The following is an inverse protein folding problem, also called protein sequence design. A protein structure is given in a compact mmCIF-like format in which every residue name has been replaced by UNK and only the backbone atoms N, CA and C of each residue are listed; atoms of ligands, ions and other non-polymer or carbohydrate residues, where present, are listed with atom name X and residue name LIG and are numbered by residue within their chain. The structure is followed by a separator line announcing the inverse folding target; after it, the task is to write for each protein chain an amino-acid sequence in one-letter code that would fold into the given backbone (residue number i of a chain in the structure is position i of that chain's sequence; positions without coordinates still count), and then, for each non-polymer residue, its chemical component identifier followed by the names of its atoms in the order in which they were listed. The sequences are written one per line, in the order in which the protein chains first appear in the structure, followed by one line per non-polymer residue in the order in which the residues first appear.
data_IF_134177623984
#
_entry.id   IF_134177623984
#
_cell.length_a   1.000
_cell.length_b   1.000
_cell.length_c   1.000
_cell.angle_alpha   90.00
_cell.angle_beta   90.00
_cell.angle_gamma   90.00
#
_symmetry.space_group_name_H-M   'P 1'
#
loop_
_entity.id
_entity.type
_entity.pdbx_description
1 polymer ?
#
# COMPACT_ATOMS: atom_id res chain seq x y z
N UNK A 1 -23.48 -14.68 -16.13
CA UNK A 1 -23.67 -13.26 -16.69
C UNK A 1 -22.96 -12.37 -16.19
N UNK A 2 -21.90 -12.43 -16.95
CA UNK A 2 -20.86 -11.27 -16.84
C UNK A 2 -21.10 -10.15 -16.61
N UNK A 3 -20.24 -9.57 -15.69
CA UNK A 3 -20.19 -7.95 -15.50
C UNK A 3 -20.02 -7.07 -16.61
N UNK A 4 -20.60 -5.79 -17.32
CA UNK A 4 -20.51 -5.23 -17.88
C UNK A 4 -18.76 -4.67 -18.05
N UNK A 5 -18.17 -4.18 -19.48
CA UNK A 5 -16.85 -3.96 -19.04
C UNK A 5 -17.42 -2.04 -18.91
N UNK A 6 -15.96 -1.51 -17.74
CA UNK A 6 -15.95 -0.08 -17.33
C UNK A 6 -15.32 0.17 -18.87
N UNK A 7 -16.37 1.49 -19.01
CA UNK A 7 -16.01 2.06 -20.47
C UNK A 7 -14.91 3.02 -19.57
N UNK A 8 -13.67 3.28 -20.34
CA UNK A 8 -12.88 3.87 -19.90
C UNK A 8 -12.79 5.45 -20.40
N UNK A 9 -13.64 6.34 -20.58
CA UNK A 9 -13.19 7.90 -21.00
C UNK A 9 -12.16 8.09 -20.20
N UNK A 10 -11.12 8.80 -21.28
CA UNK A 10 -10.42 9.14 -20.53
C UNK A 10 -10.82 10.81 -20.65
N UNK A 11 -11.39 11.34 -18.98
CA UNK A 11 -11.34 12.43 -18.74
C UNK A 11 -10.17 13.32 -18.45
N UNK A 12 -9.81 15.07 -18.70
CA UNK A 12 -8.55 15.41 -18.39
C UNK A 12 -8.82 16.05 -16.70
N UNK A 13 -8.04 16.68 -16.42
CA UNK A 13 -6.97 16.49 -14.58
C UNK A 13 -8.25 16.85 -13.84
N UNK A 14 -8.63 15.65 -13.09
CA UNK A 14 -9.48 15.00 -12.01
C UNK A 14 -9.42 13.35 -11.93
N UNK A 15 -7.98 12.87 -11.25
CA UNK A 15 -8.34 11.49 -10.67
C UNK A 15 -8.84 11.30 -9.81
N UNK A 16 -9.91 10.02 -10.16
CA UNK A 16 -10.88 9.51 -9.66
C UNK A 16 -10.34 9.33 -8.03
N UNK A 17 -10.60 9.39 -7.02
CA UNK A 17 -10.41 9.00 -5.84
C UNK A 17 -10.65 7.72 -5.34
N UNK A 18 -9.50 7.28 -4.79
CA UNK A 18 -9.46 5.50 -4.57
C UNK A 18 -9.80 4.94 -3.18
N UNK A 19 -9.70 6.18 -1.96
CA UNK A 19 -9.48 5.58 -1.24
C UNK A 19 -9.96 7.54 -0.33
N UNK A 20 -10.68 7.21 0.54
CA UNK A 20 -11.37 8.05 1.51
C UNK A 20 -11.53 7.63 2.66
N UNK A 21 -10.82 9.10 3.36
CA UNK A 21 -10.83 8.53 4.84
C UNK A 21 -11.66 9.99 5.82
N UNK A 22 -12.17 9.49 6.80
CA UNK A 22 -12.89 10.58 6.75
C UNK A 22 -13.36 10.66 8.38
N UNK A 23 -12.98 12.04 8.92
CA UNK A 23 -12.75 12.11 10.59
C UNK A 23 -12.25 10.93 11.45
N UNK A 24 -10.99 9.99 10.72
CA UNK A 24 -10.16 8.65 11.13
C UNK A 24 -9.56 9.02 12.57
N UNK A 25 -9.58 8.31 13.80
CA UNK A 25 -9.55 8.38 14.96
C UNK A 25 -8.75 6.86 15.51
N UNK A 26 -7.77 7.25 16.01
CA UNK A 26 -6.94 5.62 16.69
C UNK A 26 -6.81 6.45 18.11
N UNK A 27 -7.60 5.29 19.01
CA UNK A 27 -6.89 5.57 20.20
C UNK A 27 -6.71 3.83 21.04
N UNK A 28 -5.48 4.38 21.40
CA UNK A 28 -5.10 2.72 22.53
C UNK A 28 -5.31 3.05 23.90
N UNK A 29 -6.44 2.79 24.50
CA UNK A 29 -6.66 2.40 25.94
C UNK A 29 -6.06 0.88 26.05
N UNK A 30 -5.09 1.30 27.77
CA UNK A 30 -4.33 0.75 28.36
C UNK A 30 -5.32 1.01 30.00
N UNK A 31 -4.70 -0.22 30.72
CA UNK A 31 -4.70 0.06 32.19
C UNK A 31 -4.92 1.23 32.90
N UNK A 32 -3.72 1.55 32.55
CA UNK A 32 -2.88 2.53 32.78
C UNK A 32 -2.92 4.16 32.11
N UNK A 33 -2.99 4.36 31.23
CA UNK A 33 -3.65 5.32 30.24
C UNK A 33 -3.93 5.07 29.15
N UNK A 34 -4.97 6.45 28.45
CA UNK A 34 -5.50 6.69 27.09
C UNK A 34 -4.83 6.95 26.16
N UNK A 35 -4.18 6.60 25.08
CA UNK A 35 -3.25 7.65 23.96
C UNK A 35 -4.05 7.99 22.79
N UNK A 36 -3.83 8.64 22.51
CA UNK A 36 -4.31 8.89 21.12
C UNK A 36 -3.25 9.21 19.87
N UNK A 37 -3.50 8.00 19.42
CA UNK A 37 -2.41 7.96 17.95
C UNK A 37 -2.65 8.50 16.56
N UNK A 38 -4.04 8.76 16.74
CA UNK A 38 -4.23 9.29 15.43
C UNK A 38 -5.47 10.20 15.73
N UNK A 39 -5.66 11.72 15.26
CA UNK A 39 -6.61 12.62 15.59
C UNK A 39 -7.01 13.11 14.64
N UNK A 40 -8.62 12.66 14.17
CA UNK A 40 -9.60 13.59 13.26
C UNK A 40 -8.94 13.40 12.10
N UNK A 41 -8.18 12.17 11.42
CA UNK A 41 -7.36 12.40 9.95
C UNK A 41 -8.65 12.67 8.58
N UNK A 42 -8.47 13.23 7.65
CA UNK A 42 -9.45 13.54 6.71
C UNK A 42 -8.69 14.06 5.63
N UNK A 43 -8.71 12.86 4.81
CA UNK A 43 -7.98 13.46 3.26
C UNK A 43 -8.15 12.00 2.40
N UNK A 44 -7.82 12.37 1.20
CA UNK A 44 -8.26 11.34 -0.12
C UNK A 44 -6.77 10.99 -0.58
N UNK A 45 -7.04 9.69 -1.03
CA UNK A 45 -6.02 9.08 -2.07
C UNK A 45 -6.57 9.00 -3.18
N UNK A 46 -5.82 9.71 -4.42
CA UNK A 46 -6.19 9.39 -5.69
C UNK A 46 -5.56 8.04 -6.18
N UNK A 47 -6.27 7.60 -7.42
CA UNK A 47 -6.01 6.58 -8.33
C UNK A 47 -4.89 6.60 -8.68
N UNK A 48 -4.18 5.58 -8.99
CA UNK A 48 -3.05 5.45 -10.02
C UNK A 48 -1.91 6.39 -9.24
N UNK A 49 -2.05 6.87 -7.89
CA UNK A 49 -1.04 7.94 -7.58
C UNK A 49 0.02 7.31 -6.92
N UNK A 50 1.15 7.92 -6.57
CA UNK A 50 2.11 7.75 -5.69
C UNK A 50 1.87 8.64 -4.57
N UNK A 51 1.47 7.75 -3.35
CA UNK A 51 0.97 8.90 -2.72
C UNK A 51 2.01 8.44 -1.22
N UNK A 52 3.19 9.61 -0.84
CA UNK A 52 3.69 9.75 0.36
C UNK A 52 3.01 10.02 1.68
N UNK A 53 3.17 9.62 3.02
CA UNK A 53 2.14 9.30 4.14
C UNK A 53 4.12 9.80 4.85
N UNK A 54 4.28 10.97 5.27
CA UNK A 54 6.22 11.52 5.62
C UNK A 54 5.42 11.75 7.39
N UNK A 55 6.78 11.64 7.47
CA UNK A 55 6.74 11.85 9.54
C UNK A 55 7.67 12.09 10.01
N UNK A 56 8.19 12.27 11.32
CA UNK A 56 8.67 11.98 12.55
C UNK A 56 8.43 10.54 12.91
N UNK A 57 9.43 9.83 13.50
CA UNK A 57 9.28 8.46 14.20
C UNK A 57 8.37 8.73 15.52
N UNK A 58 7.06 7.28 15.56
CA UNK A 58 6.38 8.17 16.22
C UNK A 58 4.65 8.75 15.43
N UNK A 59 4.91 9.52 15.09
CA UNK A 59 3.66 10.39 14.21
C UNK A 59 2.49 9.53 13.97
N UNK A 60 2.60 8.58 13.87
CA UNK A 60 1.31 7.34 13.85
C UNK A 60 1.26 6.95 12.74
N UNK A 61 2.17 6.70 11.44
CA UNK A 61 2.57 6.48 10.13
C UNK A 61 2.09 4.93 9.92
N UNK A 62 2.84 3.84 10.86
CA UNK A 62 2.69 2.20 10.51
C UNK A 62 1.00 2.38 11.27
N UNK A 63 0.45 2.77 11.88
CA UNK A 63 -0.89 2.57 12.69
C UNK A 63 -2.25 3.34 12.00
N UNK A 64 -1.50 4.17 11.05
CA UNK A 64 -2.55 4.81 9.68
C UNK A 64 -2.28 3.68 8.37
N UNK A 65 -0.90 3.02 8.44
CA UNK A 65 -0.97 1.97 7.17
C UNK A 65 -1.88 0.75 7.51
N UNK A 66 -1.93 0.08 9.04
CA UNK A 66 -2.54 -0.95 9.47
C UNK A 66 -3.89 -0.87 9.34
N UNK A 67 -5.16 0.60 9.03
CA UNK A 67 -5.60 0.87 9.31
C UNK A 67 -6.54 1.01 7.48
N UNK A 68 -5.96 1.79 6.94
CA UNK A 68 -6.08 1.25 5.66
C UNK A 68 -5.77 0.30 4.86
N UNK A 69 -4.74 -1.06 5.31
CA UNK A 69 -5.14 -2.13 4.97
C UNK A 69 -6.09 -2.83 5.77
N UNK A 70 -6.92 -2.27 6.39
CA UNK A 70 -7.92 -3.46 7.72
C UNK A 70 -7.32 -4.36 8.18
N UNK A 71 -6.03 -3.92 8.97
CA UNK A 71 -5.03 -5.09 9.59
C UNK A 71 -5.79 -4.73 11.18
N UNK A 72 -6.28 -3.29 11.24
CA UNK A 72 -6.55 -2.95 12.60
C UNK A 72 -7.86 -1.97 12.29
N UNK A 73 -8.57 -1.39 13.20
CA UNK A 73 -9.74 -0.89 13.46
C UNK A 73 -9.59 0.55 13.81
N UNK A 74 -10.25 1.71 13.16
CA UNK A 74 -10.41 2.74 13.74
C UNK A 74 -11.01 2.56 15.00
N UNK A 75 -11.17 3.51 15.93
CA UNK A 75 -11.98 3.97 17.22
C UNK A 75 -13.27 4.66 16.31
N UNK A 76 -13.15 5.75 15.99
CA UNK A 76 -13.96 6.25 15.08
C UNK A 76 -13.45 6.88 13.88
N UNK A 77 -14.77 7.38 12.95
CA UNK A 77 -14.50 7.53 11.34
C UNK A 77 -14.60 6.35 10.13
N UNK A 78 -14.13 6.92 9.36
CA UNK A 78 -14.79 5.57 8.34
C UNK A 78 -13.38 6.04 7.36
N UNK A 79 -13.28 4.76 7.04
CA UNK A 79 -12.36 4.22 5.45
C UNK A 79 -13.01 3.46 4.45
N UNK A 80 -13.39 4.22 3.38
CA UNK A 80 -13.77 3.95 2.17
C UNK A 80 -12.59 3.45 1.09
N UNK A 81 -13.24 2.65 0.30
CA UNK A 81 -12.09 1.85 -0.87
C UNK A 81 -12.73 1.95 -1.58
N UNK A 82 -12.88 2.62 -2.95
CA UNK A 82 -14.21 2.14 -4.33
C UNK A 82 -15.62 2.56 -3.99
N UNK A 83 -15.58 3.85 -3.29
CA UNK A 83 -16.84 4.02 -2.20
C UNK A 83 -17.10 3.15 -1.22
N UNK A 84 -16.64 1.76 -1.57
CA UNK A 84 -17.03 0.90 -0.21
C UNK A 84 -16.63 1.54 1.37
N UNK A 85 -17.04 1.26 1.63
CA UNK A 85 -16.84 1.16 4.02
C UNK A 85 -15.84 0.21 4.24
N UNK A 86 -14.82 0.03 4.84
CA UNK A 86 -14.15 -1.18 4.80
C UNK A 86 -14.94 -1.54 6.89
N UNK A 87 -15.42 -0.38 7.65
CA UNK A 87 -15.55 -0.47 9.05
C UNK A 87 -16.78 -1.91 9.27
N UNK A 88 -18.17 -1.68 7.73
CA UNK A 88 -18.91 -2.90 7.91
C UNK A 88 -18.51 -4.22 8.00
N UNK A 89 -17.52 -4.37 7.65
CA UNK A 89 -16.95 -5.92 7.29
C UNK A 89 -16.35 -6.70 8.33
N UNK A 90 -16.92 -7.76 8.80
CA UNK A 90 -16.30 -8.66 9.42
C UNK A 90 -14.95 -9.26 9.02
N UNK A 91 -13.86 -9.52 9.85
CA UNK A 91 -12.62 -10.35 10.31
C UNK A 91 -12.48 -11.00 8.88
N UNK A 92 -13.20 -12.16 8.87
CA UNK A 92 -13.12 -13.05 7.63
C UNK A 92 -13.26 -12.34 6.06
N UNK A 93 -14.73 -11.30 6.20
CA UNK A 93 -14.30 -10.50 4.99
C UNK A 93 -13.48 -9.60 4.54
N UNK A 94 -12.98 -8.75 5.55
CA UNK A 94 -11.52 -7.67 5.50
C UNK A 94 -10.14 -8.67 4.92
N UNK A 95 -9.66 -9.77 6.09
CA UNK A 95 -8.85 -10.94 4.58
C UNK A 95 -8.98 -11.16 3.70
N UNK A 96 -10.18 -11.31 3.16
CA UNK A 96 -10.60 -11.54 2.41
C UNK A 96 -10.64 -10.71 1.03
N UNK A 97 -11.09 -9.24 1.41
CA UNK A 97 -11.33 -7.95 0.98
C UNK A 97 -9.33 -7.51 0.61
N UNK A 98 -8.52 -7.97 1.87
CA UNK A 98 -6.84 -7.04 2.06
C UNK A 98 -6.44 -8.58 0.45
N UNK A 99 -6.33 -9.57 0.66
CA UNK A 99 -6.32 -10.63 -0.17
C UNK A 99 -6.28 -10.13 -1.51
N UNK A 100 -7.07 -9.44 -1.89
CA UNK A 100 -7.56 -9.26 -3.24
C UNK A 100 -7.34 -7.94 -3.61
N UNK A 101 -7.21 -6.82 -3.06
CA UNK A 101 -7.38 -5.64 -3.34
C UNK A 101 -6.08 -4.68 -2.86
N UNK A 102 -4.97 -5.56 -1.67
CA UNK A 102 -3.97 -4.84 -0.56
C UNK A 102 -3.05 -5.74 -1.04
N UNK A 103 -1.67 -5.10 -1.74
CA UNK A 103 -0.22 -5.33 -1.31
C UNK A 103 0.14 -4.71 -0.63
N UNK A 104 1.12 -5.72 0.42
CA UNK A 104 1.61 -4.66 1.36
C UNK A 104 3.30 -5.39 1.33
N UNK A 105 4.27 -4.45 1.38
CA UNK A 105 5.62 -4.45 1.53
C UNK A 105 5.71 -3.88 2.45
N UNK A 106 6.96 -5.26 3.73
CA UNK A 106 7.12 -4.66 4.89
C UNK A 106 8.93 -3.80 4.64
N UNK A 107 9.37 -3.18 5.97
CA UNK A 107 10.43 -2.66 6.00
C UNK A 107 11.42 -3.58 5.79
N UNK A 108 11.37 -4.76 6.58
CA UNK A 108 12.19 -6.27 6.70
C UNK A 108 11.96 -7.14 5.99
N UNK A 109 11.67 -6.81 4.84
CA UNK A 109 11.09 -7.54 3.62
C UNK A 109 10.04 -9.03 3.90
N UNK A 110 10.11 -9.42 5.32
CA UNK A 110 9.29 -10.60 5.85
C UNK A 110 9.06 -11.62 4.46
N UNK A 111 10.50 -11.95 4.18
CA UNK A 111 10.50 -13.38 3.20
C UNK A 111 10.68 -14.23 4.08
N UNK A 112 10.14 -15.74 3.48
CA UNK A 112 10.53 -16.98 4.35
C UNK A 112 11.64 -17.65 3.78
N UNK A 113 12.80 -17.68 5.07
CA UNK A 113 14.17 -17.95 4.90
C UNK A 113 14.58 -19.61 3.92
N UNK A 114 13.34 -20.48 3.83
CA UNK A 114 13.61 -21.75 3.45
C UNK A 114 13.38 -21.79 2.29
N UNK A 115 12.19 -19.96 1.39
CA UNK A 115 11.65 -20.76 0.34
C UNK A 115 12.67 -19.96 -0.27
N UNK A 116 12.65 -20.23 -1.88
CA UNK A 116 13.38 -19.37 -2.82
C UNK A 116 12.25 -18.00 -3.19
N UNK A 117 13.02 -17.39 -4.23
CA UNK A 117 12.40 -16.03 -4.40
C UNK A 117 11.03 -16.54 -5.01
N UNK A 118 11.09 -17.44 -6.01
CA UNK A 118 10.10 -17.96 -6.79
C UNK A 118 8.79 -18.55 -5.93
N UNK A 119 9.32 -18.96 -4.59
CA UNK A 119 8.35 -20.02 -4.08
C UNK A 119 8.14 -18.69 -2.71
N UNK A 120 8.44 -17.51 -2.43
CA UNK A 120 8.12 -16.52 -1.57
C UNK A 120 7.00 -15.84 -2.36
N UNK A 121 6.97 -15.96 -3.81
CA UNK A 121 5.65 -14.99 -4.52
C UNK A 121 4.98 -16.13 -4.58
N UNK A 122 4.91 -17.27 -4.98
CA UNK A 122 4.02 -18.31 -5.14
C UNK A 122 3.32 -18.42 -3.90
N UNK A 123 3.59 -18.54 -2.62
CA UNK A 123 2.78 -19.02 -1.70
C UNK A 123 2.16 -17.34 -1.18
N UNK A 124 2.04 -16.29 -1.90
CA UNK A 124 0.77 -15.15 -1.85
C UNK A 124 -0.59 -15.69 -2.71
N UNK A 125 -0.04 -16.28 -3.87
CA UNK A 125 -1.05 -16.99 -4.58
C UNK A 125 -1.77 -17.98 -3.75
N UNK A 126 -1.23 -19.17 -3.16
CA UNK A 126 -1.88 -20.17 -2.11
C UNK A 126 -2.45 -19.70 -1.16
N UNK A 127 -2.31 -18.31 -0.14
CA UNK A 127 -2.66 -17.74 0.68
C UNK A 127 -3.64 -16.67 0.30
N UNK A 128 -3.70 -16.37 -0.97
CA UNK A 128 -4.43 -15.24 -1.26
C UNK A 128 -5.66 -15.56 -2.21
N UNK A 129 -6.07 -14.40 -3.09
CA UNK A 129 -7.18 -15.31 -4.00
C UNK A 129 -6.98 -16.29 -5.30
N UNK A 130 -5.45 -16.30 -5.23
CA UNK A 130 -4.56 -16.55 -6.48
C UNK A 130 -4.99 -15.92 -8.04
N UNK A 131 -5.03 -14.69 -7.45
CA UNK A 131 -5.54 -13.44 -9.23
C UNK A 131 -6.23 -13.82 -9.77
N UNK A 132 -7.28 -14.99 -9.04
CA UNK A 132 -8.38 -15.19 -9.81
C UNK A 132 -8.03 -16.37 -11.03
N UNK A 133 -6.50 -16.79 -10.85
CA UNK A 133 -5.86 -18.03 -12.07
C UNK A 133 -6.37 -19.89 -11.51
N UNK A 134 -6.27 -20.00 -11.86
CA UNK A 134 -6.13 -21.72 -11.48
C UNK A 134 -4.69 -22.22 -11.32
N UNK A 135 -4.49 -22.88 -10.39
CA UNK A 135 -3.54 -23.37 -9.67
C UNK A 135 -2.41 -23.58 -10.54
N UNK A 136 -2.48 -24.46 -11.71
CA UNK A 136 -1.19 -24.33 -12.70
C UNK A 136 -0.42 -23.20 -13.14
N UNK A 137 -1.30 -22.30 -13.25
CA UNK A 137 -1.25 -20.52 -13.76
C UNK A 137 -0.20 -19.59 -12.80
N UNK A 138 0.08 -20.28 -11.50
CA UNK A 138 0.41 -19.86 -10.34
C UNK A 138 2.01 -19.57 -10.52
N UNK A 139 2.79 -20.28 -11.08
CA UNK A 139 4.29 -20.50 -11.24
C UNK A 139 4.40 -19.76 -12.36
N UNK A 140 3.94 -19.62 -13.60
CA UNK A 140 3.95 -18.42 -14.37
C UNK A 140 3.85 -16.97 -13.88
N UNK A 141 2.96 -17.32 -12.87
CA UNK A 141 1.86 -15.51 -12.40
C UNK A 141 3.36 -15.35 -11.88
N UNK A 142 3.81 -16.00 -10.78
CA UNK A 142 4.93 -15.44 -10.08
C UNK A 142 6.29 -15.24 -10.68
N UNK A 143 6.83 -15.54 -11.92
CA UNK A 143 7.91 -15.41 -12.48
C UNK A 143 7.47 -14.19 -13.25
N UNK A 144 6.20 -14.00 -13.89
CA UNK A 144 5.75 -12.69 -14.53
C UNK A 144 6.39 -11.25 -13.43
N UNK A 145 6.06 -11.83 -12.49
CA UNK A 145 6.10 -10.68 -11.16
C UNK A 145 7.67 -10.73 -10.75
N UNK A 146 8.29 -11.49 -10.83
CA UNK A 146 9.43 -11.25 -10.65
C UNK A 146 10.13 -10.68 -11.93
N UNK A 147 9.87 -10.69 -13.22
CA UNK A 147 10.50 -10.34 -14.49
C UNK A 147 10.07 -8.58 -14.05
N UNK A 148 8.64 -8.32 -13.94
CA UNK A 148 8.40 -6.86 -13.21
C UNK A 148 9.21 -6.28 -12.59
N UNK A 149 10.16 -6.95 -11.44
CA UNK A 149 11.01 -6.06 -10.63
C UNK A 149 12.49 -6.56 -10.76
N UNK A 150 12.65 -6.91 -12.42
CA UNK A 150 13.97 -7.16 -12.74
C UNK A 150 14.68 -8.01 -12.18
N UNK A 151 13.50 -9.71 -11.55
CA UNK A 151 14.28 -10.48 -10.86
C UNK A 151 14.36 -11.65 -12.15
N UNK A 152 14.17 -11.90 -13.00
CA UNK A 152 13.54 -12.61 -13.31
C UNK A 152 14.46 -14.14 -13.76
N UNK A 153 15.64 -13.51 -13.47
CA UNK A 153 16.70 -14.44 -13.71
C UNK A 153 16.82 -15.48 -12.04
N UNK A 154 16.50 -14.89 -11.09
CA UNK A 154 16.83 -15.21 -9.55
C UNK A 154 15.76 -15.64 -8.77
N UNK A 155 14.60 -16.68 -10.08
CA UNK A 155 13.71 -17.18 -9.25
C UNK A 155 14.14 -18.21 -8.24
N UNK A 156 15.21 -19.26 -8.51
CA UNK A 156 15.60 -20.02 -7.60
C UNK A 156 16.63 -19.36 -6.19
N UNK A 157 17.11 -19.00 -6.29
CA UNK A 157 18.04 -18.20 -4.98
C UNK A 157 17.37 -18.03 -3.85
N UNK A 158 17.75 -18.21 -2.60
CA UNK A 158 16.95 -18.18 -1.46
C UNK A 158 17.38 -16.73 -0.98
N UNK A 159 16.58 -16.28 -0.21
CA UNK A 159 17.13 -14.66 0.36
C UNK A 159 18.26 -14.31 0.88
N UNK A 160 18.85 -15.57 1.56
CA UNK A 160 20.12 -15.63 1.84
C UNK A 160 21.69 -15.06 0.71
N UNK A 161 20.87 -15.63 -0.32
CA UNK A 161 22.07 -15.32 -1.52
C UNK A 161 21.79 -13.81 -2.74
N UNK A 162 20.72 -13.47 -1.84
CA UNK A 162 20.10 -12.30 -2.32
C UNK A 162 20.88 -10.51 -1.93
N UNK A 163 21.27 -9.72 -2.13
CA UNK A 163 21.43 -8.19 -1.90
C UNK A 163 20.36 -7.98 -0.72
N UNK A 164 19.95 -6.78 -0.31
CA UNK A 164 19.00 -6.74 0.51
C UNK A 164 18.11 -5.73 -0.29
N UNK A 165 18.63 -5.05 -1.39
CA UNK A 165 17.50 -4.26 -2.98
C UNK A 165 16.89 -5.71 -3.70
N UNK A 166 18.00 -6.71 -3.61
CA UNK A 166 17.06 -7.70 -4.51
C UNK A 166 15.96 -8.46 -3.65
N UNK A 167 15.98 -8.60 -2.22
CA UNK A 167 15.20 -8.97 -1.62
C UNK A 167 14.16 -8.29 -1.09
N UNK A 168 13.92 -6.81 -0.90
CA UNK A 168 13.16 -6.08 -1.21
C UNK A 168 12.44 -6.11 -2.78
N UNK A 169 12.92 -6.32 -3.73
CA UNK A 169 11.89 -6.23 -4.95
C UNK A 169 11.42 -7.80 -5.03
N UNK A 170 11.58 -8.98 -4.13
CA UNK A 170 11.44 -10.10 -4.16
C UNK A 170 9.83 -9.78 -3.26
N UNK A 171 10.26 -8.62 -2.23
CA UNK A 171 8.97 -8.70 -1.28
C UNK A 171 7.89 -7.85 -2.32
N UNK A 172 8.41 -6.39 -2.98
CA UNK A 172 7.47 -6.47 -3.97
C UNK A 172 6.56 -6.88 -5.48
N UNK A 173 7.64 -7.68 -5.75
CA UNK A 173 7.25 -9.40 -6.88
C UNK A 173 5.63 -9.52 -5.92
N UNK A 174 6.37 -10.16 -4.59
CA UNK A 174 5.33 -11.15 -3.70
C UNK A 174 4.31 -10.50 -3.11
N UNK A 175 4.29 -8.75 -3.28
CA UNK A 175 2.65 -8.09 -3.01
C UNK A 175 2.08 -8.00 -4.23
N UNK A 176 2.64 -7.96 -5.47
CA UNK A 176 2.20 -7.90 -6.75
C UNK A 176 1.15 -8.98 -7.40
N UNK A 177 1.59 -10.79 -6.64
CA UNK A 177 1.33 -11.72 -6.89
C UNK A 177 -0.27 -11.61 -7.63
N UNK A 178 -1.26 -11.22 -6.39
CA UNK A 178 -2.46 -11.37 -6.26
C UNK A 178 -3.40 -10.51 -7.29
N UNK A 179 -2.05 -9.37 -8.17
CA UNK A 179 -2.71 -8.41 -8.78
C UNK A 179 -3.73 -6.89 -8.30
N UNK A 180 -3.27 -7.17 -7.08
CA UNK A 180 -4.40 -5.83 -6.08
C UNK A 180 -4.00 -3.89 -6.54
N UNK A 181 -4.99 -3.66 -6.65
CA UNK A 181 -4.45 -2.04 -7.21
C UNK A 181 -4.13 -1.00 -6.65
N UNK A 182 -3.88 -1.61 -5.08
CA UNK A 182 -2.81 -0.88 -4.30
C UNK A 182 -2.16 -1.60 -3.63
N UNK A 183 -0.91 -1.14 -3.18
CA UNK A 183 0.17 -1.55 -2.68
C UNK A 183 0.45 -0.58 -1.82
N UNK A 184 0.41 -1.13 0.02
CA UNK A 184 1.08 -0.45 0.67
C UNK A 184 2.79 -0.61 1.50
N UNK A 185 2.70 0.61 1.32
CA UNK A 185 4.34 0.34 1.76
C UNK A 185 5.33 0.51 2.67
N UNK A 186 5.84 -0.08 3.79
CA UNK A 186 6.12 0.46 5.00
C UNK A 186 7.49 1.08 5.47
N UNK A 187 8.28 2.21 5.06
CA UNK A 187 9.68 2.29 4.86
C UNK A 187 10.21 1.29 4.11
N UNK A 188 9.90 1.17 2.88
CA UNK A 188 10.40 0.34 2.01
C UNK A 188 11.85 0.06 1.35
N UNK A 189 12.54 1.21 2.05
CA UNK A 189 13.89 1.64 1.65
C UNK A 189 14.67 1.62 2.79
N UNK A 190 14.38 1.89 4.31
CA UNK A 190 14.75 2.42 5.46
C UNK A 190 15.66 1.19 5.50
N UNK A 191 16.23 0.02 5.39
CA UNK A 191 17.07 -0.47 5.22
C UNK A 191 18.21 -0.86 4.24
N UNK A 192 18.56 -0.03 3.64
CA UNK A 192 19.13 -0.47 1.95
C UNK A 192 20.07 0.97 1.89
N UNK A 193 21.23 0.71 1.30
CA UNK A 193 22.32 1.67 1.04
C UNK A 193 21.20 2.68 -0.39
N UNK A 194 22.09 3.38 -0.64
CA UNK A 194 21.26 4.66 -0.93
C UNK A 194 20.58 4.53 -2.61
N UNK A 195 21.67 3.49 -3.15
CA UNK A 195 21.42 3.46 -4.61
C UNK A 195 20.36 2.55 -4.56
N UNK A 196 20.31 1.28 -3.61
CA UNK A 196 19.78 0.03 -3.65
C UNK A 196 17.87 0.80 -3.48
N UNK A 197 18.26 1.93 -2.53
CA UNK A 197 16.93 2.95 -2.12
C UNK A 197 15.83 3.20 -3.37
N UNK A 198 17.40 4.19 -4.12
CA UNK A 198 16.61 4.58 -5.30
C UNK A 198 15.75 3.53 -6.81
N UNK A 199 16.90 2.92 -6.67
CA UNK A 199 16.44 1.81 -7.45
C UNK A 199 14.69 0.77 -7.16
N UNK A 200 14.69 0.77 -5.94
CA UNK A 200 13.05 0.29 -5.20
C UNK A 200 12.52 0.78 -5.60
N UNK A 201 12.98 2.31 -5.01
CA UNK A 201 11.84 3.42 -5.43
C UNK A 201 11.37 3.48 -6.63
N UNK A 202 12.17 3.77 -7.74
CA UNK A 202 11.96 3.37 -9.31
C UNK A 202 11.37 2.79 -9.36
N UNK A 203 11.22 1.36 -8.46
CA UNK A 203 10.08 0.26 -9.11
C UNK A 203 8.80 0.67 -9.02
N UNK A 204 8.74 0.83 -7.54
CA UNK A 204 7.55 1.61 -6.82
C UNK A 204 6.71 2.12 -7.94
N UNK A 205 7.33 3.26 -8.44
CA UNK A 205 6.89 4.52 -8.86
C UNK A 205 6.10 4.23 -10.19
N UNK A 206 7.39 3.24 -10.83
CA UNK A 206 6.68 2.33 -12.26
C UNK A 206 5.52 1.62 -12.17
N UNK A 207 5.46 1.38 -11.23
CA UNK A 207 3.79 0.19 -11.08
C UNK A 207 2.66 1.63 -11.04
N UNK A 208 3.00 3.04 -11.29
CA UNK A 208 1.82 4.09 -10.99
C UNK A 208 1.31 3.97 -12.16
N UNK A 209 2.32 3.78 -13.37
CA UNK A 209 2.26 3.57 -15.15
C UNK A 209 1.18 2.63 -15.19
N UNK A 210 1.20 1.43 -14.50
CA UNK A 210 0.76 -0.41 -14.77
C UNK A 210 -0.82 0.23 -13.98
N UNK A 211 -1.41 1.04 -13.41
CA UNK A 211 -2.82 1.61 -13.29
C UNK A 211 -2.83 1.07 -11.51
N UNK A 212 -1.78 0.90 -10.65
CA UNK A 212 -1.65 0.52 -9.17
C UNK A 212 -1.18 1.94 -8.70
N UNK A 213 -1.79 1.70 -7.58
CA UNK A 213 -1.56 3.13 -6.36
C UNK A 213 -1.03 2.50 -5.48
N UNK A 214 0.04 3.39 -5.27
CA UNK A 214 0.97 3.09 -4.32
C UNK A 214 1.07 3.89 -3.29
N UNK A 215 0.93 3.70 -1.65
CA UNK A 215 0.96 4.40 -0.53
C UNK A 215 2.16 3.85 -0.15
N UNK A 216 3.05 4.77 0.06
CA UNK A 216 4.32 4.75 0.99
C UNK A 216 4.54 5.29 2.44
N UNK A 217 5.10 4.81 2.91
CA UNK A 217 6.06 5.63 4.33
C UNK A 217 7.26 5.66 3.78
N UNK A 218 7.65 6.95 4.42
CA UNK A 218 9.25 7.38 4.17
C UNK A 218 9.73 8.44 5.43
N UNK A 219 10.58 8.57 5.96
CA UNK A 219 11.02 9.85 6.87
C UNK A 219 12.08 10.52 6.04
N UNK A 220 11.99 9.95 4.46
CA UNK A 220 13.31 10.58 3.64
C UNK A 220 12.55 11.89 2.76
N UNK A 221 13.25 12.97 3.42
CA UNK A 221 12.14 14.41 2.46
C UNK A 221 12.44 14.54 0.60
N UNK A 222 13.75 13.66 0.34
CA UNK A 222 13.94 13.46 -1.20
C UNK A 222 13.19 12.57 -1.84
N UNK A 223 12.36 11.36 -1.20
CA UNK A 223 11.86 10.60 -1.78
C UNK A 223 10.15 10.90 -1.62
N UNK A 224 10.21 11.71 -0.25
CA UNK A 224 8.53 12.21 -0.16
C UNK A 224 8.10 13.04 -1.12
N UNK A 225 9.57 14.36 -1.77
CA UNK A 225 9.02 14.66 -2.99
C UNK A 225 8.74 14.32 -4.48
N UNK A 226 9.14 13.37 -4.33
CA UNK A 226 8.85 12.59 -5.88
C UNK A 226 7.56 12.00 -5.58
N UNK A 227 6.91 11.76 -4.87
CA UNK A 227 5.52 11.52 -4.55
C UNK A 227 4.34 12.55 -5.66
N UNK A 228 3.28 12.16 -5.95
CA UNK A 228 2.46 12.99 -7.09
C UNK A 228 1.45 13.35 -6.03
N UNK A 229 1.00 12.96 -4.56
CA UNK A 229 0.19 12.95 -3.93
C UNK A 229 0.84 13.12 -2.13
N UNK A 230 0.65 13.27 -0.98
CA UNK A 230 0.95 12.75 0.11
C UNK A 230 -0.09 13.74 1.39
N UNK A 231 0.67 13.01 2.37
CA UNK A 231 0.02 14.25 3.67
C UNK A 231 1.22 13.91 4.70
N UNK A 232 1.71 14.59 5.58
CA UNK A 232 2.94 14.94 6.38
C UNK A 232 1.68 14.76 7.63
N UNK A 233 2.15 13.87 8.12
CA UNK A 233 1.52 13.68 9.97
C UNK A 233 2.90 14.43 11.13
N UNK A 234 2.30 14.35 11.89
CA UNK A 234 2.73 14.98 13.29
C UNK A 234 1.92 14.92 14.42
N UNK A 235 2.27 14.26 15.48
CA UNK A 235 1.68 13.38 17.08
C UNK A 235 0.58 13.33 16.26
N UNK A 236 0.14 12.76 15.74
CA UNK A 236 -1.19 11.86 14.96
C UNK A 236 -2.29 12.75 14.22
N UNK A 237 -1.66 13.65 13.77
CA UNK A 237 -2.75 14.67 13.34
C UNK A 237 -1.69 15.15 11.53
N UNK A 238 -2.96 15.69 10.59
CA UNK A 238 -2.32 16.06 9.09
C UNK A 238 -1.69 17.13 9.55
N UNK A 239 -0.46 17.51 9.32
CA UNK A 239 -0.15 19.27 9.00
C UNK A 239 0.35 19.56 8.06
N UNK A 240 0.18 18.97 6.94
CA UNK A 240 0.32 19.48 5.52
C UNK A 240 0.27 18.22 4.44
N UNK A 241 -0.88 18.65 3.38
CA UNK A 241 -1.30 17.94 1.98
C UNK A 241 -0.66 18.27 0.84
N UNK A 242 -0.35 17.53 0.03
CA UNK A 242 -0.05 17.96 -1.58
C UNK A 242 -0.57 17.24 -2.58
N UNK A 243 -1.13 17.56 -3.55
CA UNK A 243 -1.69 16.71 -4.28
C UNK A 243 -3.16 16.02 -4.12
N UNK A 244 -3.19 16.14 -3.21
CA UNK A 244 -4.64 15.81 -2.08
C UNK A 244 -6.12 16.35 -3.00
N UNK A 245 -7.08 16.36 -3.43
CA UNK A 245 -8.16 16.89 -3.95
C UNK A 245 -8.59 17.37 -2.24
N UNK A 246 -9.27 18.35 -2.30
CA UNK A 246 -10.30 18.64 -1.22
C UNK A 246 -11.10 17.82 -1.20
N UNK A 247 -11.75 17.17 -0.33
CA UNK A 247 -12.97 16.63 -0.27
C UNK A 247 -14.64 17.58 -0.46
N UNK A 248 -15.03 16.58 -1.24
CA UNK A 248 -16.66 17.62 -1.61
C UNK A 248 -17.11 18.22 -0.17
N UNK A 249 -17.10 18.08 0.97
CA UNK A 249 -17.09 18.85 2.39
C UNK A 249 -16.46 19.89 2.40
N UNK A 250 -14.98 20.17 1.99
CA UNK A 250 -14.07 21.37 2.22
C UNK A 250 -14.80 22.66 0.96
N UNK A 251 -15.25 22.42 -0.01
CA UNK A 251 -16.00 23.19 -0.91
C UNK A 251 -17.59 23.97 -0.62
N UNK A 252 -18.10 22.90 0.51
CA UNK A 252 -19.78 23.69 1.36
C UNK A 252 -18.93 24.62 2.19
N UNK A 253 -17.66 24.12 2.89
CA UNK A 253 -17.58 25.86 3.86
C UNK A 253 -17.27 26.71 3.77
N UNK A 254 -17.39 27.14 2.44
CA UNK A 254 -16.53 28.38 1.86
C UNK A 254 -17.75 29.19 0.89
N UNK A 255 -18.92 28.34 0.86
CA UNK A 255 -20.16 29.03 0.48
C UNK A 255 -20.98 30.01 1.61
#
# INVERSE_FOLDING_TARGET
MSPPPINSERSGPGAATLIEVDHLTRVIASRVRTTVILDDLTFAVPAHSLFAINGPSGSGKSTLLNLLTGIDRPTSGTISFGGDALRARTENELARWRGRNVGIIFQFFQLIPTLTALENVQLALELGSGAGLPSKAWRQRAIDCLVAVELGGFGHRLPSELSGGQQQRVAIARALANDPPVLVADEPTGNLDSRSAHAVFDTLAALTDQDKTVIYVTHDPDLASRSSAGIELLDGRIVAERGVRATPRDLEAVS
#
